data_IF_289295797428
#
_entry.id   IF_289295797428
#
_cell.length_a   1.000
_cell.length_b   1.000
_cell.length_c   1.000
_cell.angle_alpha   90.00
_cell.angle_beta   90.00
_cell.angle_gamma   90.00
#
_symmetry.space_group_name_H-M   'P 1'
#
loop_
_entity.id
_entity.type
_entity.pdbx_description
1 polymer ?
#
# COMPACT_ATOMS: atom_id res chain seq x y z
N UNK A 1 -7.75 29.94 18.49
CA UNK A 1 -7.86 31.30 17.74
C UNK A 1 -8.96 31.39 16.95
N UNK A 2 -10.23 32.24 16.62
CA UNK A 2 -11.04 32.37 15.88
C UNK A 2 -10.60 32.66 14.37
N UNK A 3 -11.33 32.45 13.47
CA UNK A 3 -11.06 32.62 11.70
C UNK A 3 -11.14 34.29 11.77
N UNK A 4 -11.52 35.05 12.39
CA UNK A 4 -11.48 36.58 12.24
C UNK A 4 -10.18 37.00 12.17
N UNK A 5 -10.04 36.65 14.03
CA UNK A 5 -8.50 37.06 14.11
C UNK A 5 -7.35 36.55 13.64
N UNK A 6 -7.59 35.90 12.72
CA UNK A 6 -6.92 35.12 12.05
C UNK A 6 -6.55 35.62 10.46
N UNK A 7 -7.80 36.00 10.03
CA UNK A 7 -8.19 36.76 8.97
C UNK A 7 -7.47 37.79 9.14
N UNK A 8 -7.67 38.89 10.02
CA UNK A 8 -6.86 40.13 10.28
C UNK A 8 -5.38 39.63 10.29
N UNK A 9 -5.35 38.77 11.40
CA UNK A 9 -3.27 39.16 11.55
C UNK A 9 -2.72 38.35 9.97
N UNK A 10 -3.39 37.57 9.07
CA UNK A 10 -3.00 37.55 8.00
C UNK A 10 -3.14 38.41 6.95
N UNK A 11 -3.89 39.57 7.66
CA UNK A 11 -4.15 40.95 6.23
C UNK A 11 -5.06 40.48 5.08
N UNK A 12 -5.54 38.71 5.08
CA UNK A 12 -6.98 38.66 4.34
C UNK A 12 -8.10 38.78 4.89
N UNK A 13 -9.24 38.47 4.05
CA UNK A 13 -10.36 37.94 4.09
C UNK A 13 -10.69 37.06 4.79
N UNK A 14 -11.79 36.77 5.61
CA UNK A 14 -12.36 35.79 6.31
C UNK A 14 -13.16 34.54 5.20
N UNK A 15 -13.66 35.17 3.93
CA UNK A 15 -13.55 34.57 2.98
C UNK A 15 -12.42 33.75 2.79
N UNK A 16 -11.68 34.09 2.15
CA UNK A 16 -10.14 33.83 1.67
C UNK A 16 -9.92 32.57 2.55
N UNK A 17 -9.84 32.56 3.74
CA UNK A 17 -9.49 32.22 5.07
C UNK A 17 -10.29 31.02 5.11
N UNK A 18 -11.38 31.21 4.96
CA UNK A 18 -12.60 29.67 4.78
C UNK A 18 -12.46 28.96 3.80
N UNK A 19 -12.17 29.36 2.38
CA UNK A 19 -11.69 28.98 1.02
C UNK A 19 -10.30 28.00 0.93
N UNK A 20 -9.67 28.43 2.12
CA UNK A 20 -8.11 28.18 2.19
C UNK A 20 -8.50 26.71 3.34
N UNK A 21 -9.22 26.86 4.30
CA UNK A 21 -9.50 25.90 5.35
C UNK A 21 -10.01 24.96 4.04
N UNK A 22 -11.08 25.14 3.85
CA UNK A 22 -12.03 23.72 2.54
C UNK A 22 -10.80 23.02 1.98
N UNK A 23 -10.03 23.61 1.29
CA UNK A 23 -8.90 23.27 0.32
C UNK A 23 -8.19 22.52 0.91
N UNK A 24 -7.72 22.62 2.20
CA UNK A 24 -6.98 21.80 3.32
C UNK A 24 -7.54 20.72 3.68
N UNK A 25 -8.88 20.89 3.99
CA UNK A 25 -9.76 19.58 4.50
C UNK A 25 -9.63 18.75 3.77
N UNK A 26 -10.20 18.99 1.98
CA UNK A 26 -9.77 18.53 0.52
C UNK A 26 -8.49 17.75 0.37
N UNK A 27 -7.28 18.54 0.29
CA UNK A 27 -6.20 18.29 -0.22
C UNK A 27 -5.01 17.17 0.99
N UNK A 28 -5.16 17.55 2.20
CA UNK A 28 -4.67 17.45 3.37
C UNK A 28 -5.78 16.11 4.17
N UNK A 29 -6.85 15.65 3.78
CA UNK A 29 -7.81 15.04 4.66
C UNK A 29 -7.70 15.42 6.11
N UNK A 30 -7.05 16.66 6.41
CA UNK A 30 -6.83 17.50 7.79
C UNK A 30 -8.38 18.09 8.01
N UNK A 31 -8.66 17.43 9.55
CA UNK A 31 -9.95 18.09 10.22
C UNK A 31 -9.84 18.63 11.47
N UNK A 32 -9.90 19.76 10.87
CA UNK A 32 -9.80 21.20 11.64
C UNK A 32 -11.36 20.94 13.40
N UNK A 33 -10.88 21.39 14.27
CA UNK A 33 -11.35 21.58 15.76
C UNK A 33 -12.69 22.56 15.28
N UNK A 34 -13.77 22.59 15.75
CA UNK A 34 -14.81 23.29 15.92
C UNK A 34 -15.62 23.70 16.77
N UNK A 35 -15.20 24.95 17.48
CA UNK A 35 -16.21 25.23 18.61
C UNK A 35 -17.61 25.61 18.71
N UNK A 36 -18.99 25.11 19.39
CA UNK A 36 -20.00 25.27 18.84
C UNK A 36 -20.48 26.82 19.79
N UNK A 37 -21.11 27.42 19.15
CA UNK A 37 -21.35 29.37 19.82
C UNK A 37 -22.86 28.41 19.27
N UNK A 38 -23.46 29.25 20.89
CA UNK A 38 -25.34 29.42 20.68
C UNK A 38 -25.70 30.68 20.56
N UNK A 39 -25.96 31.19 18.85
CA UNK A 39 -25.69 32.64 18.35
C UNK A 39 -27.43 33.08 18.86
N UNK A 40 -28.77 31.94 18.65
CA UNK A 40 -29.37 32.35 19.07
C UNK A 40 -30.53 31.34 19.91
N UNK A 41 -32.15 31.22 20.46
CA UNK A 41 -32.68 30.58 21.10
C UNK A 41 -32.36 29.48 20.86
N UNK A 42 -32.56 28.65 19.60
CA UNK A 42 -32.59 27.55 18.71
C UNK A 42 -31.34 27.26 17.72
N UNK A 43 -30.62 28.50 17.89
CA UNK A 43 -29.24 28.29 16.41
C UNK A 43 -28.05 28.24 17.05
N UNK A 44 -27.54 26.90 16.90
CA UNK A 44 -26.28 26.58 17.16
C UNK A 44 -25.40 26.80 15.91
N UNK A 45 -24.21 27.54 16.15
CA UNK A 45 -23.00 27.89 14.90
C UNK A 45 -21.98 26.77 15.39
N UNK A 46 -21.46 26.58 13.89
CA UNK A 46 -19.61 25.74 14.06
C UNK A 46 -19.00 26.87 13.91
N UNK A 47 -17.67 27.32 14.42
CA UNK A 47 -16.74 28.23 14.58
C UNK A 47 -15.64 27.58 14.43
N UNK A 48 -14.79 27.70 13.59
CA UNK A 48 -13.30 27.05 13.48
C UNK A 48 -12.30 27.73 14.77
N UNK A 49 -11.87 26.87 15.46
CA UNK A 49 -11.30 27.34 16.79
C UNK A 49 -9.51 26.86 16.42
N UNK A 50 -9.08 27.98 16.36
CA UNK A 50 -7.51 27.19 15.42
C UNK A 50 -6.42 27.30 16.63
N UNK A 51 -5.84 26.47 16.57
CA UNK A 51 -4.64 26.39 17.41
C UNK A 51 -3.17 27.20 17.31
N UNK A 52 -2.32 26.98 17.96
CA UNK A 52 -1.21 27.95 17.84
C UNK A 52 -0.34 27.45 16.24
N UNK A 53 -0.59 25.98 16.13
CA UNK A 53 0.44 25.18 14.97
C UNK A 53 -0.40 25.49 13.74
N UNK A 54 -1.34 25.72 13.94
CA UNK A 54 -3.01 25.70 12.79
C UNK A 54 -2.29 27.15 12.18
N UNK A 55 -2.12 27.88 13.69
CA UNK A 55 -2.26 29.55 12.74
C UNK A 55 -0.63 29.53 12.31
N UNK A 56 0.46 29.20 12.58
CA UNK A 56 1.47 29.24 12.31
C UNK A 56 1.78 28.49 10.51
N UNK A 57 0.96 27.78 10.71
CA UNK A 57 0.98 26.65 9.39
C UNK A 57 0.23 27.80 7.94
N UNK A 58 -1.33 28.56 8.66
CA UNK A 58 -1.36 29.63 7.84
C UNK A 58 -0.70 30.74 7.16
N UNK A 59 0.46 31.07 8.65
CA UNK A 59 1.21 31.89 8.12
C UNK A 59 1.81 31.33 7.29
N UNK A 60 2.83 30.51 7.22
CA UNK A 60 3.47 29.91 6.63
C UNK A 60 3.02 29.70 5.13
N UNK A 61 2.25 28.96 4.90
CA UNK A 61 1.44 29.26 3.92
C UNK A 61 0.91 30.18 3.02
N UNK A 62 0.12 31.27 3.60
CA UNK A 62 0.13 32.07 3.15
C UNK A 62 1.15 33.03 2.19
N UNK A 63 2.61 33.24 2.95
CA UNK A 63 3.94 33.39 2.66
C UNK A 63 4.18 32.44 1.31
N UNK A 64 3.64 30.84 1.03
CA UNK A 64 3.88 30.16 -0.29
C UNK A 64 3.06 30.55 -1.08
N UNK A 65 1.88 31.11 -0.82
CA UNK A 65 0.89 30.48 -1.94
C UNK A 65 1.20 32.30 -3.18
N UNK A 66 1.92 32.89 -2.95
CA UNK A 66 2.35 34.55 -3.67
C UNK A 66 2.82 33.95 -4.57
N UNK A 67 3.86 32.46 -4.57
CA UNK A 67 4.96 32.48 -5.24
C UNK A 67 4.79 30.78 -5.86
N UNK A 68 3.75 30.32 -5.17
CA UNK A 68 3.65 28.59 -5.54
C UNK A 68 1.84 28.42 -6.14
N UNK A 69 1.33 29.26 -5.40
CA UNK A 69 0.02 29.27 -5.99
C UNK A 69 -0.70 28.16 -4.68
N UNK A 70 -2.05 27.73 -4.46
CA UNK A 70 -3.08 27.24 -2.99
C UNK A 70 -2.67 25.93 -3.07
N UNK A 71 -2.79 25.33 -4.14
CA UNK A 71 -2.83 23.66 -3.79
C UNK A 71 -1.51 23.34 -3.45
N UNK A 72 -0.10 23.57 -4.03
CA UNK A 72 1.17 23.45 -3.88
C UNK A 72 1.25 24.22 -2.49
N UNK A 73 1.22 24.96 -1.76
CA UNK A 73 1.44 25.59 -0.62
C UNK A 73 0.72 24.57 0.66
N UNK A 74 -0.66 24.40 -0.08
CA UNK A 74 -1.56 23.49 0.73
C UNK A 74 -0.67 22.47 1.07
N UNK A 75 0.37 21.51 -0.04
CA UNK A 75 0.85 20.19 -0.16
C UNK A 75 2.32 20.37 1.31
N UNK A 76 3.04 21.51 0.85
CA UNK A 76 4.17 21.83 1.35
C UNK A 76 3.94 21.86 2.71
N UNK A 77 2.72 22.17 3.41
CA UNK A 77 2.36 22.80 5.13
C UNK A 77 1.68 21.98 5.54
N UNK A 78 0.67 21.15 4.92
CA UNK A 78 -0.64 20.05 6.07
C UNK A 78 0.01 18.79 4.77
N UNK A 79 0.54 19.08 3.61
CA UNK A 79 0.73 17.25 2.82
C UNK A 79 0.44 17.07 1.70
N UNK A 80 0.17 16.19 1.64
CA UNK A 80 -0.47 15.57 0.04
C UNK A 80 -1.53 14.21 0.52
N UNK A 81 -2.54 13.89 1.43
CA UNK A 81 -3.05 12.80 1.83
C UNK A 81 -3.18 11.44 0.31
N UNK A 82 -3.00 12.15 -0.59
CA UNK A 82 -3.55 11.20 -1.76
C UNK A 82 -2.39 10.53 -2.06
N UNK A 83 -0.86 11.80 -2.55
CA UNK A 83 0.25 11.14 -2.31
C UNK A 83 0.32 9.83 -1.63
N UNK A 84 0.58 10.57 0.01
CA UNK A 84 0.89 9.24 1.10
C UNK A 84 0.53 7.88 0.58
N UNK A 85 -1.17 8.15 0.23
CA UNK A 85 -1.51 6.79 -0.19
C UNK A 85 -0.76 6.55 -1.11
N UNK A 86 -0.74 7.04 -2.55
CA UNK A 86 -0.11 6.25 -3.65
C UNK A 86 0.93 5.64 -3.00
N UNK A 87 2.02 6.59 -2.43
CA UNK A 87 3.67 6.06 -2.15
C UNK A 87 3.03 4.45 -1.46
N UNK A 88 2.25 4.48 -0.34
CA UNK A 88 1.97 3.28 0.69
C UNK A 88 1.42 2.25 -0.20
N UNK A 89 0.54 2.62 -0.96
CA UNK A 89 -0.27 1.20 -2.02
C UNK A 89 1.13 1.00 -2.91
N UNK A 90 1.95 1.87 -3.17
CA UNK A 90 3.23 1.36 -4.19
C UNK A 90 4.19 0.70 -3.58
N UNK A 91 3.91 1.01 -2.48
CA UNK A 91 4.73 0.11 -1.26
C UNK A 91 4.77 -1.16 -0.82
N UNK A 92 3.31 -1.62 -0.89
CA UNK A 92 2.84 -2.31 -1.03
C UNK A 92 2.86 -3.44 -1.97
N UNK A 93 2.32 -2.96 -3.45
CA UNK A 93 2.41 -3.66 -4.51
C UNK A 93 3.85 -4.10 -4.44
N UNK A 94 4.98 -3.45 -4.51
CA UNK A 94 6.31 -3.89 -4.31
C UNK A 94 6.70 -4.86 -3.81
N UNK A 95 6.16 -5.15 -2.56
CA UNK A 95 6.11 -5.83 -1.48
C UNK A 95 5.80 -7.11 -1.58
N UNK A 96 4.66 -7.18 -2.13
CA UNK A 96 4.11 -8.24 -3.03
C UNK A 96 4.50 -8.97 -4.15
N UNK A 97 4.70 -7.98 -5.00
CA UNK A 97 5.54 -8.30 -6.04
C UNK A 97 6.97 -9.15 -5.60
N UNK A 98 8.07 -8.62 -4.67
CA UNK A 98 9.40 -9.21 -4.32
C UNK A 98 8.53 -11.15 -3.31
N UNK A 99 7.13 -10.77 -2.87
CA UNK A 99 7.06 -12.07 -2.37
C UNK A 99 6.74 -13.27 -3.54
N UNK A 100 5.82 -12.64 -4.33
CA UNK A 100 5.40 -13.73 -5.15
C UNK A 100 6.94 -14.24 -6.29
N UNK A 101 7.85 -13.17 -6.74
CA UNK A 101 9.18 -13.41 -7.28
C UNK A 101 9.93 -14.29 -6.00
N UNK A 102 9.71 -14.09 -4.60
CA UNK A 102 10.35 -15.50 -3.80
C UNK A 102 9.88 -16.45 -4.14
N UNK A 103 8.22 -16.91 -3.42
CA UNK A 103 7.38 -17.71 -3.99
C UNK A 103 8.35 -18.86 -5.12
N UNK A 104 7.49 -18.06 -6.36
CA UNK A 104 7.55 -18.21 -7.81
C UNK A 104 9.12 -19.57 -7.47
N UNK A 105 10.07 -18.48 -7.28
CA UNK A 105 11.85 -19.00 -7.37
C UNK A 105 11.61 -19.92 -6.10
N UNK A 106 11.42 -20.49 -4.91
CA UNK A 106 11.09 -21.70 -4.38
C UNK A 106 10.25 -22.53 -4.46
N UNK A 107 9.35 -22.44 -5.60
CA UNK A 107 8.08 -23.53 -6.17
C UNK A 107 9.17 -24.05 -7.24
N UNK A 108 9.69 -23.31 -8.11
CA UNK A 108 10.58 -23.60 -9.43
C UNK A 108 11.78 -24.86 -8.48
N UNK A 109 12.50 -24.49 -7.53
CA UNK A 109 13.25 -25.21 -7.36
C UNK A 109 13.00 -26.52 -6.59
N UNK A 110 11.46 -26.84 -5.91
CA UNK A 110 10.56 -27.79 -5.23
C UNK A 110 10.23 -28.70 -6.61
N UNK A 111 10.14 -27.87 -7.42
CA UNK A 111 9.69 -29.01 -9.17
C UNK A 111 10.66 -29.26 -9.50
N UNK A 112 12.00 -28.88 -9.80
CA UNK A 112 13.02 -28.80 -10.14
C UNK A 112 13.74 -30.51 -9.50
N UNK A 113 13.50 -30.44 -7.81
CA UNK A 113 13.87 -31.61 -7.46
C UNK A 113 12.70 -32.82 -7.25
N UNK A 114 11.42 -32.61 -6.90
CA UNK A 114 10.78 -33.53 -7.74
C UNK A 114 10.87 -34.22 -9.02
N UNK A 115 10.68 -33.54 -10.09
CA UNK A 115 11.46 -33.89 -11.50
C UNK A 115 12.13 -35.20 -11.63
N UNK A 116 13.95 -34.82 -10.74
CA UNK A 116 15.00 -35.58 -10.68
C UNK A 116 14.75 -36.64 -9.78
N UNK A 117 14.03 -36.86 -8.92
CA UNK A 117 13.53 -37.72 -8.50
C UNK A 117 12.88 -38.74 -9.06
N UNK A 118 11.41 -38.06 -9.34
CA UNK A 118 10.84 -38.76 -10.71
C UNK A 118 11.45 -39.76 -11.95
N UNK A 119 12.44 -38.59 -12.36
CA UNK A 119 13.54 -39.48 -13.21
C UNK A 119 14.21 -40.72 -12.99
N UNK A 120 14.97 -40.43 -11.12
CA UNK A 120 15.57 -41.57 -10.89
C UNK A 120 14.46 -42.96 -10.48
N UNK A 121 13.46 -42.58 -10.42
CA UNK A 121 12.32 -43.88 -9.75
C UNK A 121 11.87 -44.49 -11.06
N UNK A 122 11.84 -43.66 -12.02
CA UNK A 122 11.65 -44.30 -13.42
C UNK A 122 12.52 -45.11 -13.85
N UNK A 123 13.95 -44.64 -13.81
CA UNK A 123 15.50 -45.52 -14.09
C UNK A 123 15.39 -46.39 -13.17
N UNK A 124 15.23 -47.01 -11.89
CA UNK A 124 14.89 -47.67 -10.60
C UNK A 124 13.84 -49.31 -11.43
N UNK A 125 12.45 -48.36 -11.77
CA UNK A 125 11.61 -48.89 -12.39
C UNK A 125 12.16 -49.70 -13.54
N UNK A 126 12.23 -48.87 -14.67
CA UNK A 126 12.66 -49.80 -15.61
C UNK A 126 13.83 -50.66 -15.58
N UNK A 127 14.77 -50.73 -14.25
CA UNK A 127 16.03 -52.00 -14.14
C UNK A 127 15.24 -52.91 -14.02
N UNK A 128 14.62 -52.83 -12.93
CA UNK A 128 13.82 -54.04 -12.35
C UNK A 128 12.84 -54.37 -12.74
N UNK A 129 12.19 -53.39 -14.09
CA UNK A 129 11.64 -54.59 -14.90
C UNK A 129 12.42 -55.19 -16.05
N UNK A 130 13.45 -55.00 -16.60
CA UNK A 130 14.71 -55.97 -17.38
C UNK A 130 14.30 -57.09 -16.50
N UNK A 131 15.25 -57.02 -14.82
CA UNK A 131 15.56 -57.92 -14.60
C UNK A 131 14.73 -59.00 -14.02
N UNK A 132 12.97 -58.63 -13.90
CA UNK A 132 12.23 -59.49 -13.74
C UNK A 132 11.92 -60.19 -15.23
N UNK A 133 11.74 -59.76 -16.39
CA UNK A 133 11.66 -59.90 -17.38
C UNK A 133 13.13 -61.57 -17.66
N UNK A 134 13.74 -60.50 -17.42
CA UNK A 134 15.13 -61.75 -17.64
C UNK A 134 14.82 -62.93 -16.57
N UNK A 135 14.58 -62.71 -15.28
CA UNK A 135 14.42 -63.86 -14.34
C UNK A 135 13.04 -64.71 -15.01
N UNK A 136 11.92 -64.44 -15.68
CA UNK A 136 10.65 -65.21 -15.71
C UNK A 136 11.37 -65.71 -17.01
N UNK A 137 12.13 -65.47 -18.57
CA UNK A 137 13.06 -66.29 -19.93
C UNK A 137 13.82 -67.35 -19.14
N UNK A 138 14.83 -66.92 -17.92
CA UNK A 138 15.69 -68.23 -17.34
C UNK A 138 14.80 -69.21 -16.84
N UNK A 139 13.44 -69.03 -15.82
CA UNK A 139 12.39 -69.75 -15.21
C UNK A 139 11.85 -70.96 -16.09
N UNK A 140 11.41 -69.89 -17.46
CA UNK A 140 10.92 -70.80 -18.31
C UNK A 140 12.01 -71.84 -19.00
N UNK A 141 13.26 -70.99 -19.67
CA UNK A 141 13.86 -72.34 -20.06
C UNK A 141 14.50 -73.57 -18.90
N UNK A 142 14.16 -73.17 -17.74
CA UNK A 142 14.94 -74.21 -16.70
C UNK A 142 13.78 -75.17 -16.69
N UNK A 143 12.18 -74.93 -16.91
CA UNK A 143 11.35 -75.43 -16.91
C UNK A 143 11.17 -76.56 -18.25
N UNK A 144 11.65 -76.06 -19.12
CA UNK A 144 11.89 -76.99 -20.41
C UNK A 144 12.78 -78.33 -20.58
N UNK A 145 13.83 -77.83 -19.67
CA UNK A 145 14.72 -78.40 -19.78
C UNK A 145 14.66 -80.15 -19.24
N UNK A 146 13.52 -80.08 -18.23
CA UNK A 146 12.77 -81.40 -17.77
C UNK A 146 11.84 -82.15 -18.41
N UNK A 147 11.73 -81.80 -19.61
CA UNK A 147 11.05 -82.86 -20.65
C UNK A 147 11.39 -83.88 -21.58
#
# INVERSE_FOLDING_TARGET
MDIQTLAHDLGKSVSTLKRWKKQIEHLAEYEFEENTVQVGRNQILKVPDFDSEEVRRFQKMAQLIDSKGLEQAVFEVWGNAQLLTLEYIQGKHNHLAQVFIKYRLQANKQFDLLKKENQSLKTELDMLTKEFKTYQENNKKKKGLFK
#
